data_IF_764364724555
#
_entry.id   IF_764364724555
#
_cell.length_a   1.000
_cell.length_b   1.000
_cell.length_c   1.000
_cell.angle_alpha   90.00
_cell.angle_beta   90.00
_cell.angle_gamma   90.00
#
_symmetry.space_group_name_H-M   'P 1'
#
loop_
_entity.id
_entity.type
_entity.pdbx_description
1 polymer ?
#
# COMPACT_ATOMS: atom_id res chain seq x y z
N UNK A 1 -28.83 -8.48 12.36
CA UNK A 1 -27.80 -7.67 11.69
C UNK A 1 -28.31 -6.51 10.96
N UNK A 2 -28.20 -5.38 11.33
CA UNK A 2 -29.15 -4.37 10.94
C UNK A 2 -28.93 -4.23 9.23
N UNK A 3 -29.89 -3.29 8.81
CA UNK A 3 -29.90 -3.54 7.57
C UNK A 3 -28.94 -2.47 6.90
N UNK A 4 -28.93 -1.53 7.05
CA UNK A 4 -27.63 -0.37 7.59
C UNK A 4 -25.98 -0.84 7.73
N UNK A 5 -26.13 -1.75 8.46
CA UNK A 5 -24.51 -2.99 8.52
C UNK A 5 -24.41 -3.44 7.56
N UNK A 6 -25.56 -4.28 6.68
CA UNK A 6 -25.47 -4.97 5.74
C UNK A 6 -24.76 -3.79 4.24
N UNK A 7 -25.96 -2.96 4.24
CA UNK A 7 -25.28 -2.01 3.15
C UNK A 7 -24.11 -1.28 3.80
N UNK A 8 -23.38 -0.97 4.43
CA UNK A 8 -21.99 -0.78 4.50
C UNK A 8 -20.71 -1.81 3.94
N UNK A 9 -21.07 -3.38 4.65
CA UNK A 9 -20.45 -4.33 4.24
C UNK A 9 -20.38 -4.33 3.00
N UNK A 10 -21.38 -4.37 2.19
CA UNK A 10 -22.00 -4.23 0.13
C UNK A 10 -20.87 -3.25 -0.32
N UNK A 11 -21.62 -2.16 0.01
CA UNK A 11 -20.66 -0.74 -0.10
C UNK A 11 -19.38 -0.63 -0.12
N UNK A 12 -18.48 -1.23 1.06
CA UNK A 12 -17.43 -1.56 0.89
C UNK A 12 -17.00 -2.34 0.12
N UNK A 13 -17.43 -3.56 -0.27
CA UNK A 13 -17.18 -4.69 -1.04
C UNK A 13 -16.89 -4.00 -2.48
N UNK A 14 -17.96 -3.10 -3.05
CA UNK A 14 -18.13 -2.68 -4.32
C UNK A 14 -17.18 -1.96 -4.76
N UNK A 15 -16.87 -0.71 -3.59
CA UNK A 15 -16.49 0.06 -4.13
C UNK A 15 -14.45 -0.40 -4.04
N UNK A 16 -14.45 -1.20 -3.07
CA UNK A 16 -12.99 -1.60 -2.99
C UNK A 16 -12.73 -2.58 -4.32
N UNK A 17 -13.69 -3.09 -4.61
CA UNK A 17 -13.58 -4.12 -5.65
C UNK A 17 -13.15 -3.33 -7.15
N UNK A 18 -14.20 -2.35 -7.76
CA UNK A 18 -14.36 -1.19 -8.51
C UNK A 18 -13.19 -0.69 -8.58
N UNK A 19 -12.67 -0.33 -7.38
CA UNK A 19 -11.14 0.67 -7.25
C UNK A 19 -10.02 -0.40 -8.15
N UNK A 20 -10.04 -1.24 -7.78
CA UNK A 20 -9.19 -2.68 -8.27
C UNK A 20 -9.00 -2.91 -9.50
N UNK A 21 -10.10 -2.76 -10.01
CA UNK A 21 -10.70 -3.03 -11.17
C UNK A 21 -10.14 -1.99 -12.42
N UNK A 22 -10.55 -0.84 -11.47
CA UNK A 22 -10.23 0.97 -12.81
C UNK A 22 -8.59 0.69 -12.40
N UNK A 23 -8.18 0.64 -11.48
CA UNK A 23 -6.88 0.69 -11.20
C UNK A 23 -5.60 -0.14 -12.60
N UNK A 24 -6.43 -1.75 -12.47
CA UNK A 24 -5.84 -2.51 -13.32
C UNK A 24 -6.16 -2.53 -14.85
N UNK A 25 -7.72 -1.75 -15.45
CA UNK A 25 -7.30 -1.46 -16.51
C UNK A 25 -7.14 0.39 -16.98
N UNK A 26 -6.62 1.16 -16.23
CA UNK A 26 -5.81 2.17 -16.40
C UNK A 26 -3.96 2.07 -16.77
N UNK A 27 -3.87 1.10 -15.62
CA UNK A 27 -1.92 0.40 -15.64
C UNK A 27 -2.38 -0.61 -17.26
N UNK A 28 -2.99 -1.27 -17.76
CA UNK A 28 -3.14 -1.75 -19.15
C UNK A 28 -3.01 -0.56 -20.18
N UNK A 29 -3.76 0.54 -20.16
CA UNK A 29 -3.86 1.36 -20.85
C UNK A 29 -2.52 2.39 -20.94
N UNK A 30 -2.13 2.74 -19.75
CA UNK A 30 -1.06 3.44 -19.60
C UNK A 30 0.38 3.00 -19.15
N UNK A 31 0.24 1.89 -19.18
CA UNK A 31 1.78 0.69 -18.91
C UNK A 31 2.17 0.65 -17.52
N UNK A 32 3.03 -0.28 -17.35
CA UNK A 32 3.50 -0.99 -15.87
C UNK A 32 3.51 0.26 -14.84
N UNK A 33 5.05 1.34 -15.98
CA UNK A 33 5.56 2.91 -15.07
C UNK A 33 4.19 3.53 -14.01
N UNK A 34 3.33 3.83 -15.14
CA UNK A 34 2.43 4.82 -14.49
C UNK A 34 0.93 3.90 -14.12
N UNK A 35 0.66 2.78 -14.36
CA UNK A 35 0.34 2.03 -13.75
C UNK A 35 0.36 2.23 -12.13
N UNK A 36 1.43 1.71 -11.96
CA UNK A 36 1.85 1.65 -10.88
C UNK A 36 2.07 3.19 -9.82
N UNK A 37 2.38 3.94 -10.50
CA UNK A 37 1.98 5.14 -10.07
C UNK A 37 0.57 5.34 -9.50
N UNK A 38 -0.40 5.28 -10.58
CA UNK A 38 -1.88 5.47 -10.38
C UNK A 38 -2.26 4.69 -9.35
N UNK A 39 -1.93 3.10 -9.16
CA UNK A 39 -2.13 2.62 -7.77
C UNK A 39 -1.85 2.76 -6.18
N UNK A 40 -0.49 3.39 -6.32
CA UNK A 40 0.35 3.79 -5.28
C UNK A 40 -0.33 5.08 -4.67
N UNK A 41 -1.25 6.17 -6.02
CA UNK A 41 -1.36 7.54 -5.21
C UNK A 41 -1.52 7.47 -3.86
N UNK A 42 -1.45 8.49 -2.99
CA UNK A 42 -1.21 8.50 -1.64
C UNK A 42 -2.70 8.88 -1.01
N UNK A 43 -3.82 8.24 -1.87
CA UNK A 43 -5.35 8.33 -1.24
C UNK A 43 -5.77 8.03 -0.25
N UNK A 44 -4.92 6.82 1.03
CA UNK A 44 -5.80 6.62 1.64
C UNK A 44 -4.96 7.62 3.12
N UNK A 45 -3.89 7.81 2.82
CA UNK A 45 -2.91 9.32 3.47
C UNK A 45 -3.82 10.50 3.27
N UNK A 46 -4.14 10.45 2.87
CA UNK A 46 -4.25 11.58 2.16
C UNK A 46 -6.57 11.94 3.17
N UNK A 47 -6.92 11.06 3.13
CA UNK A 47 -8.16 11.22 3.62
C UNK A 47 -8.37 10.77 5.04
N UNK A 48 -7.20 10.03 5.71
CA UNK A 48 -6.92 9.48 6.86
C UNK A 48 -6.44 11.14 7.75
N UNK A 49 -5.59 12.07 7.01
CA UNK A 49 -4.94 13.10 7.66
C UNK A 49 -6.75 14.00 7.64
N UNK A 50 -7.33 14.08 6.65
CA UNK A 50 -8.52 15.01 6.42
C UNK A 50 -9.26 14.66 7.62
N UNK A 51 -9.99 13.21 7.64
CA UNK A 51 -10.84 12.70 9.08
C UNK A 51 -10.53 13.25 10.40
N UNK A 52 -8.87 12.98 10.37
CA UNK A 52 -8.34 13.62 11.62
C UNK A 52 -8.27 14.62 11.94
N UNK A 53 -8.06 15.75 11.23
CA UNK A 53 -7.68 17.03 10.82
C UNK A 53 -9.23 17.63 11.08
N UNK A 54 -10.37 17.00 10.92
CA UNK A 54 -11.94 17.17 10.94
C UNK A 54 -12.09 16.45 12.63
N UNK A 55 -12.10 15.61 13.04
CA UNK A 55 -12.43 14.86 14.09
C UNK A 55 -11.17 15.43 15.34
N UNK A 56 -9.52 15.62 15.29
CA UNK A 56 -8.94 15.63 16.23
C UNK A 56 -8.37 16.95 16.28
N UNK A 57 -8.68 17.55 15.02
CA UNK A 57 -7.75 19.13 14.73
C UNK A 57 -6.34 18.87 14.11
N UNK A 58 -6.28 20.06 13.64
CA UNK A 58 -5.04 20.43 12.63
C UNK A 58 -3.81 20.15 14.12
N UNK A 59 -3.58 20.53 15.02
CA UNK A 59 -2.76 20.28 16.03
C UNK A 59 -2.65 19.09 16.25
N UNK A 60 -3.18 17.85 15.73
CA UNK A 60 -3.13 16.68 16.07
C UNK A 60 -2.50 15.95 15.21
N UNK A 61 -2.56 16.47 13.93
CA UNK A 61 -2.17 16.46 12.61
C UNK A 61 -0.71 16.59 12.49
N UNK A 62 -0.40 17.92 12.77
CA UNK A 62 0.90 18.23 13.00
C UNK A 62 1.95 17.22 13.89
N UNK A 63 1.34 16.29 14.74
CA UNK A 63 2.19 15.24 15.28
C UNK A 63 2.22 13.91 15.10
N UNK A 64 0.97 13.41 13.60
CA UNK A 64 1.12 12.48 13.40
C UNK A 64 2.20 12.37 12.14
N UNK A 65 2.27 13.94 11.17
CA UNK A 65 2.74 13.72 10.02
C UNK A 65 4.35 13.53 9.98
N UNK A 66 4.92 13.86 11.14
CA UNK A 66 6.42 13.12 11.06
C UNK A 66 6.43 11.45 10.93
N UNK A 67 5.37 10.91 11.51
CA UNK A 67 5.47 9.63 11.11
C UNK A 67 5.12 9.10 10.34
N UNK A 68 4.54 9.51 8.80
CA UNK A 68 4.22 9.42 7.58
C UNK A 68 5.59 8.89 6.83
N UNK A 69 7.01 9.86 6.59
CA UNK A 69 7.85 9.49 5.49
C UNK A 69 8.90 7.87 6.90
N UNK A 70 8.40 7.42 7.64
CA UNK A 70 8.88 6.66 8.51
C UNK A 70 7.97 5.20 7.99
N UNK A 71 6.91 5.35 7.83
CA UNK A 71 6.16 4.61 7.42
C UNK A 71 6.52 4.08 5.87
N UNK A 72 6.50 5.00 4.96
CA UNK A 72 6.94 5.61 3.62
C UNK A 72 8.60 4.34 3.29
N UNK A 73 9.52 4.63 4.90
CA UNK A 73 10.71 3.82 4.60
C UNK A 73 10.72 2.97 4.92
N UNK A 74 9.75 2.21 5.68
CA UNK A 74 9.08 0.83 5.79
C UNK A 74 8.77 0.05 4.53
N UNK A 75 7.99 0.71 4.00
CA UNK A 75 7.36 0.19 2.76
C UNK A 75 8.51 -0.04 1.17
N UNK A 76 9.48 1.16 1.70
CA UNK A 76 10.57 0.94 0.55
C UNK A 76 11.56 -0.60 0.97
N UNK A 77 11.71 -0.80 2.51
CA UNK A 77 12.56 -2.23 2.63
C UNK A 77 11.27 -3.13 2.36
N UNK A 78 10.07 -3.46 2.34
CA UNK A 78 9.06 -4.10 1.95
C UNK A 78 9.59 -4.57 0.62
N UNK A 79 9.18 -3.43 -0.08
CA UNK A 79 9.26 -3.95 -1.72
C UNK A 79 11.04 -4.16 -2.37
N UNK A 80 11.86 -3.95 -1.91
CA UNK A 80 13.08 -4.41 -1.97
C UNK A 80 13.52 -6.00 -1.29
N UNK A 81 12.82 -6.03 -0.01
CA UNK A 81 12.69 -7.77 0.19
C UNK A 81 12.16 -8.46 -0.31
N UNK A 82 10.74 -7.81 -1.55
CA UNK A 82 9.86 -8.73 -1.89
C UNK A 82 11.19 -8.72 -3.27
N UNK A 83 11.36 -7.83 -3.84
CA UNK A 83 11.98 -7.95 -5.13
C UNK A 83 13.44 -9.08 -4.99
N UNK A 84 13.93 -9.10 -4.08
CA UNK A 84 14.90 -9.59 -3.84
C UNK A 84 14.70 -11.05 -3.79
N UNK A 85 13.48 -11.73 -3.40
CA UNK A 85 13.45 -12.93 -2.74
C UNK A 85 12.23 -13.51 -4.15
N UNK A 86 11.55 -12.39 -4.66
CA UNK A 86 11.41 -13.02 -5.11
C UNK A 86 12.18 -13.40 -6.39
N UNK A 87 12.95 -13.75 -6.88
CA UNK A 87 14.44 -14.75 -7.72
C UNK A 87 14.11 -16.30 -7.15
N UNK A 88 13.48 -16.70 -5.69
CA UNK A 88 13.41 -18.15 -5.41
C UNK A 88 12.09 -18.74 -5.37
N UNK A 89 11.04 -17.66 -4.98
CA UNK A 89 9.50 -18.25 -5.18
C UNK A 89 8.71 -16.66 -4.30
N UNK A 90 8.01 -16.80 -5.23
CA UNK A 90 6.64 -15.99 -4.83
C UNK A 90 6.09 -16.14 -3.60
N UNK A 91 5.89 -17.34 -2.99
CA UNK A 91 5.71 -17.51 -1.67
C UNK A 91 6.22 -16.80 -0.46
N UNK A 92 7.80 -16.94 -0.64
CA UNK A 92 9.17 -16.41 -0.19
C UNK A 92 9.27 -14.84 0.31
N UNK A 93 8.72 -14.67 -1.28
CA UNK A 93 8.56 -13.04 -1.04
C UNK A 93 7.62 -12.73 -0.85
N UNK A 94 6.39 -12.85 -0.46
CA UNK A 94 4.80 -12.48 0.04
C UNK A 94 5.27 -12.75 1.59
N UNK A 95 5.91 -13.68 2.68
CA UNK A 95 6.01 -14.01 3.14
C UNK A 95 7.14 -13.41 4.34
N UNK A 96 8.19 -13.28 3.62
CA UNK A 96 9.61 -12.84 3.68
C UNK A 96 9.27 -10.79 4.03
N UNK A 97 8.61 -10.41 2.51
CA UNK A 97 8.61 -9.20 2.90
C UNK A 97 7.59 -8.44 3.76
N UNK A 98 6.28 -9.45 4.20
CA UNK A 98 5.55 -8.93 5.01
C UNK A 98 6.11 -9.07 6.29
N UNK A 99 6.80 -10.08 6.87
CA UNK A 99 8.05 -10.35 7.73
C UNK A 99 8.30 -9.04 8.13
N UNK A 100 9.10 -8.33 7.12
CA UNK A 100 9.88 -7.11 7.25
C UNK A 100 9.21 -6.39 7.64
N UNK A 101 8.39 -6.16 7.03
CA UNK A 101 7.35 -4.51 7.26
C UNK A 101 6.38 -5.11 8.68
N UNK A 102 6.20 -5.89 8.94
CA UNK A 102 5.28 -6.25 10.07
C UNK A 102 6.68 -5.89 11.33
N UNK A 103 7.63 -6.62 11.27
CA UNK A 103 8.95 -5.94 12.17
C UNK A 103 9.42 -4.74 12.33
N UNK A 104 10.03 -3.88 11.06
CA UNK A 104 9.92 -2.69 11.35
C UNK A 104 8.96 -1.69 11.89
N UNK A 105 8.02 -2.02 11.82
CA UNK A 105 6.74 -1.48 11.80
C UNK A 105 6.61 -1.49 13.57
N UNK A 106 6.36 -2.68 14.22
CA UNK A 106 7.31 -2.73 15.81
C UNK A 106 8.13 -1.99 16.22
N UNK A 107 9.37 -2.39 15.33
CA UNK A 107 10.40 -1.16 15.74
C UNK A 107 10.09 0.29 15.90
N UNK A 108 9.58 0.53 15.36
CA UNK A 108 9.13 1.68 14.37
C UNK A 108 7.90 2.77 15.69
N UNK A 109 6.99 2.09 16.08
CA UNK A 109 6.24 2.30 17.29
C UNK A 109 6.86 1.86 18.63
N UNK A 110 8.21 1.61 18.55
CA UNK A 110 8.95 1.92 19.81
C UNK A 110 9.87 3.28 19.74
N UNK A 111 9.98 3.74 18.59
CA UNK A 111 11.04 4.71 18.41
C UNK A 111 10.57 6.07 18.19
N UNK A 112 10.91 7.17 18.83
CA UNK A 112 10.60 8.40 18.88
C UNK A 112 11.36 9.50 17.29
N UNK A 113 10.15 9.59 16.84
CA UNK A 113 10.63 10.15 15.39
C UNK A 113 9.92 11.50 15.65
N UNK A 114 9.92 12.48 16.43
CA UNK A 114 9.11 13.70 16.71
C UNK A 114 9.11 14.93 15.41
N UNK A 115 10.25 14.73 14.60
CA UNK A 115 10.74 15.72 13.90
C UNK A 115 10.42 14.78 12.29
N UNK A 116 9.86 16.20 11.44
CA UNK A 116 9.63 15.85 10.28
C UNK A 116 10.39 15.58 8.81
N UNK A 117 11.86 17.07 9.34
CA UNK A 117 12.87 16.84 8.35
C UNK A 117 14.05 16.15 8.08
N UNK A 118 14.50 15.28 9.74
CA UNK A 118 15.24 14.15 9.89
C UNK A 118 14.72 12.84 9.38
N UNK A 119 13.21 12.81 9.76
CA UNK A 119 12.68 11.72 8.67
C UNK A 119 12.83 11.79 7.22
N UNK A 120 12.26 13.04 7.01
CA UNK A 120 12.15 13.09 5.37
C UNK A 120 13.68 12.64 4.69
N UNK A 121 15.08 13.31 5.36
CA UNK A 121 16.25 12.97 4.78
C UNK A 121 16.71 11.35 5.11
N UNK A 122 16.13 10.58 6.40
CA UNK A 122 16.32 9.00 6.43
C UNK A 122 15.55 8.16 5.60
N UNK A 123 14.35 8.90 5.27
CA UNK A 123 13.85 8.30 4.11
C UNK A 123 13.89 8.28 2.84
N UNK A 124 14.58 9.49 2.23
CA UNK A 124 15.12 9.95 0.99
C UNK A 124 16.62 9.12 1.04
N UNK A 125 17.64 8.96 1.81
CA UNK A 125 18.65 8.57 2.20
C UNK A 125 18.46 6.70 1.74
N UNK A 126 17.49 6.42 2.49
CA UNK A 126 17.47 4.79 2.38
C UNK A 126 16.57 4.39 1.20
N UNK A 127 15.90 5.38 0.75
CA UNK A 127 15.64 4.99 -1.12
C UNK A 127 16.21 4.86 -2.17
N UNK A 128 17.28 6.13 -1.87
CA UNK A 128 18.22 5.96 -2.91
C UNK A 128 19.43 4.64 -2.41
N UNK A 129 19.35 4.59 -1.65
CA UNK A 129 20.42 3.49 -1.54
C UNK A 129 19.63 2.35 -1.43
N UNK A 130 18.38 1.54 -1.39
CA UNK A 130 17.48 0.56 -1.86
C UNK A 130 18.04 0.69 -3.13
N UNK A 131 17.22 2.03 -4.11
CA UNK A 131 17.32 1.88 -5.67
C UNK A 131 19.06 1.40 -6.15
N UNK A 132 19.88 1.98 -5.79
CA UNK A 132 21.28 1.96 -6.10
C UNK A 132 21.54 0.40 -5.56
N UNK A 133 20.99 -0.19 -4.32
CA UNK A 133 20.82 -1.92 -4.35
C UNK A 133 20.36 -2.54 -5.19
N UNK A 134 19.14 -2.32 -5.72
CA UNK A 134 18.32 -2.82 -6.64
C UNK A 134 19.24 -2.80 -8.03
N UNK A 135 19.21 -1.98 -8.11
CA UNK A 135 20.51 -1.45 -9.84
C UNK A 135 21.10 -2.17 -9.99
N UNK A 136 22.15 -2.16 -8.82
CA UNK A 136 23.36 -2.99 -8.86
C UNK A 136 23.23 -4.24 -9.08
N UNK A 137 22.85 -4.46 -7.89
CA UNK A 137 22.71 -6.26 -7.18
C UNK A 137 21.62 -7.18 -7.91
N UNK A 138 20.61 -6.56 -8.38
CA UNK A 138 19.73 -7.58 -9.31
C UNK A 138 19.57 -6.76 -10.81
N UNK A 139 19.81 -7.24 -11.76
CA UNK A 139 20.09 -7.05 -12.63
C UNK A 139 18.45 -7.37 -13.10
N UNK A 140 17.40 -6.61 -13.08
CA UNK A 140 16.19 -6.39 -13.74
C UNK A 140 16.04 -5.66 -14.61
N UNK A 141 16.12 -6.11 -15.82
CA UNK A 141 15.87 -4.74 -17.24
C UNK A 141 14.42 -4.40 -16.89
N UNK A 142 14.80 -3.21 -16.67
CA UNK A 142 13.47 -2.17 -16.54
C UNK A 142 12.68 -2.55 -17.96
N UNK A 143 11.74 -3.43 -17.63
CA UNK A 143 11.11 -3.76 -18.76
C UNK A 143 9.93 -2.63 -19.59
N UNK A 144 10.59 -1.78 -20.52
CA UNK A 144 9.72 -0.93 -20.93
C UNK A 144 8.12 -1.68 -21.23
N UNK A 145 7.49 -1.04 -21.07
CA UNK A 145 5.48 -1.25 -21.40
C UNK A 145 5.20 -2.85 -21.54
N UNK A 146 5.02 -3.94 -20.15
CA UNK A 146 4.27 -4.66 -20.41
C UNK A 146 2.75 -4.74 -21.14
N UNK A 147 2.76 -4.36 -21.75
CA UNK A 147 1.32 -4.14 -22.65
C UNK A 147 0.00 -5.72 -22.38
N UNK A 148 0.31 -6.35 -21.04
CA UNK A 148 -0.53 -7.36 -21.00
C UNK A 148 -1.92 -6.72 -20.55
N UNK A 149 -2.71 -7.31 -21.61
CA UNK A 149 -4.19 -7.26 -21.71
C UNK A 149 -4.43 -8.19 -20.71
N UNK A 150 -4.97 -7.72 -19.79
CA UNK A 150 -5.85 -8.30 -18.56
C UNK A 150 -7.11 -9.21 -19.40
N UNK A 151 -7.40 -10.24 -18.78
CA UNK A 151 -8.52 -11.03 -19.65
C UNK A 151 -9.48 -10.38 -18.26
N UNK A 152 -10.97 -10.09 -19.09
CA UNK A 152 -12.35 -10.22 -18.32
C UNK A 152 -12.37 -11.16 -16.51
N UNK A 153 -12.27 -12.36 -17.04
CA UNK A 153 -12.01 -13.11 -15.85
C UNK A 153 -11.15 -12.84 -15.12
N UNK A 154 -9.81 -12.09 -15.33
CA UNK A 154 -8.90 -11.82 -14.22
C UNK A 154 -8.80 -10.22 -13.44
N UNK A 155 -9.79 -9.85 -14.14
CA UNK A 155 -9.99 -8.32 -13.73
C UNK A 155 -11.15 -8.57 -12.71
N UNK A 156 -12.41 -9.66 -12.79
CA UNK A 156 -12.99 -9.89 -12.45
C UNK A 156 -12.87 -10.17 -10.94
N UNK A 157 -11.92 -11.48 -11.15
CA UNK A 157 -11.07 -12.03 -9.90
C UNK A 157 -10.42 -11.13 -8.82
N UNK A 158 -9.90 -10.23 -9.07
CA UNK A 158 -9.06 -9.29 -9.19
C UNK A 158 -9.73 -8.41 -8.17
N UNK A 159 -10.90 -7.83 -8.95
CA UNK A 159 -12.38 -7.05 -8.26
C UNK A 159 -12.98 -7.71 -6.95
N UNK A 160 -12.95 -8.53 -7.05
CA UNK A 160 -14.06 -9.88 -6.41
C UNK A 160 -13.26 -10.38 -4.96
N UNK A 161 -11.54 -10.27 -5.17
CA UNK A 161 -10.94 -11.00 -3.55
C UNK A 161 -10.43 -9.88 -3.24
N UNK A 162 -10.00 -8.34 -3.89
CA UNK A 162 -9.98 -7.29 -2.95
C UNK A 162 -10.98 -6.25 -2.28
N UNK A 163 -12.40 -6.81 -2.98
CA UNK A 163 -13.45 -6.43 -2.30
C UNK A 163 -14.31 -7.51 -1.07
N UNK A 164 -13.91 -8.35 -1.42
CA UNK A 164 -14.31 -9.35 -0.37
C UNK A 164 -13.21 -8.87 1.03
N UNK A 165 -11.64 -8.96 0.70
CA UNK A 165 -11.21 -8.70 1.72
C UNK A 165 -11.29 -7.50 2.40
N UNK A 166 -11.69 -6.48 1.63
CA UNK A 166 -12.73 -5.20 2.52
C UNK A 166 -13.63 -5.32 2.60
N UNK A 167 -14.58 -6.18 2.73
CA UNK A 167 -16.26 -6.78 3.23
C UNK A 167 -15.78 -7.09 4.67
N UNK A 168 -14.58 -8.40 4.01
CA UNK A 168 -14.57 -8.73 5.43
C UNK A 168 -13.98 -8.01 6.66
N UNK A 169 -13.16 -7.41 6.37
CA UNK A 169 -12.56 -6.82 7.12
C UNK A 169 -13.22 -5.63 8.11
N UNK A 170 -14.32 -4.73 7.02
CA UNK A 170 -15.96 -3.85 7.36
C UNK A 170 -16.43 -5.00 8.39
N UNK A 171 -16.54 -5.98 7.64
CA UNK A 171 -17.72 -7.24 8.65
C UNK A 171 -17.25 -7.14 10.19
N UNK A 172 -15.80 -7.98 10.47
CA UNK A 172 -15.41 -7.95 11.34
C UNK A 172 -15.20 -7.02 12.27
N UNK A 173 -15.09 -5.73 11.90
CA UNK A 173 -14.89 -4.69 12.92
C UNK A 173 -15.85 -4.38 13.23
N UNK A 174 -17.45 -4.22 12.50
CA UNK A 174 -18.82 -3.89 13.03
C UNK A 174 -19.31 -4.91 13.99
N UNK A 175 -18.72 -5.94 14.42
CA UNK A 175 -18.92 -7.41 14.92
C UNK A 175 -18.52 -7.02 16.48
N UNK A 176 -17.13 -5.99 16.31
CA UNK A 176 -16.54 -5.36 17.31
C UNK A 176 -16.93 -4.48 17.95
N UNK A 177 -17.78 -3.82 17.52
CA UNK A 177 -18.57 -2.47 17.85
C UNK A 177 -20.23 -2.32 18.47
#
# INVERSE_FOLDING_TARGET
>A
MDTLFLTRVLLSFLIAGSWIAIATLLTERLGSKLGGLITNLPSNILISLIFIALTQGTQFVSQVVPGIPIGMLIDTFFLLVFIILLKYSLLLSIVGSLLTWFTLAIIAAILKYDQLIPNIIFYLLVTITSFIILEKAVIIPSHNKSSKKYSWKQILLRAIFAGGVVALVVFISGIFN
#
